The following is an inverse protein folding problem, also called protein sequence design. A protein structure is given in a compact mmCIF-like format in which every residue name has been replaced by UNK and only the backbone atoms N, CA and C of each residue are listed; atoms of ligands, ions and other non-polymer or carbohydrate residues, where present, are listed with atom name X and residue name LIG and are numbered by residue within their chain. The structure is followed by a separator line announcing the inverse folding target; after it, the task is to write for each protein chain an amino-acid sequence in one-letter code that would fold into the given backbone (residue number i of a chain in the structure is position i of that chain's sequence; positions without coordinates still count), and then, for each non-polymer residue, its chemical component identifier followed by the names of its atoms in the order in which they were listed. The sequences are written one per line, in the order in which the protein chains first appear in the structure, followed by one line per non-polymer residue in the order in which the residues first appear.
data_IF_021118880904
#
_entry.id   IF_021118880904
#
_cell.length_a   1.000
_cell.length_b   1.000
_cell.length_c   1.000
_cell.angle_alpha   90.00
_cell.angle_beta   90.00
_cell.angle_gamma   90.00
#
_symmetry.space_group_name_H-M   'P 1'
#
loop_
_entity.id
_entity.type
_entity.pdbx_description
1 polymer ?
#
# COMPACT_ATOMS: atom_id res chain seq x y z
N UNK A 1 33.10 -49.22 -1.00
CA UNK A 1 32.09 -48.97 -0.79
C UNK A 1 31.82 -49.02 0.82
N UNK A 2 31.43 -47.62 0.99
CA UNK A 2 30.57 -46.95 2.17
C UNK A 2 30.30 -45.35 1.69
N UNK A 3 29.27 -45.17 0.70
CA UNK A 3 28.54 -43.60 0.82
C UNK A 3 28.38 -43.18 1.88
N UNK A 4 28.82 -42.09 2.45
CA UNK A 4 28.31 -41.16 3.48
C UNK A 4 28.18 -39.87 2.87
N UNK A 5 26.69 -40.01 3.18
CA UNK A 5 25.71 -39.54 2.78
C UNK A 5 25.20 -38.36 4.02
N UNK A 6 25.13 -37.08 3.73
CA UNK A 6 24.56 -35.99 5.09
C UNK A 6 25.42 -35.76 5.92
N UNK A 7 26.02 -34.55 5.24
CA UNK A 7 26.17 -32.77 6.11
C UNK A 7 25.40 -31.82 5.64
N UNK A 8 24.19 -31.46 5.58
CA UNK A 8 23.64 -30.67 5.55
C UNK A 8 23.84 -29.64 6.19
N UNK A 9 24.69 -28.90 5.89
CA UNK A 9 24.75 -26.98 6.63
C UNK A 9 25.46 -26.17 5.48
N UNK A 10 25.01 -25.04 5.27
CA UNK A 10 25.42 -23.80 5.17
C UNK A 10 26.46 -23.57 3.95
N UNK A 11 25.57 -23.40 2.75
CA UNK A 11 25.76 -22.76 2.07
C UNK A 11 25.08 -21.37 1.42
N UNK A 12 25.25 -20.59 2.61
CA UNK A 12 25.11 -19.10 2.37
C UNK A 12 25.18 -18.50 1.00
N UNK A 13 24.38 -18.09 0.72
CA UNK A 13 24.49 -17.15 -0.63
C UNK A 13 22.93 -17.12 -1.46
N UNK A 14 21.85 -16.99 -0.67
CA UNK A 14 20.99 -16.59 -1.53
C UNK A 14 21.14 -14.81 -1.19
N UNK A 15 21.94 -13.95 -1.60
CA UNK A 15 21.99 -12.80 -1.50
C UNK A 15 21.46 -11.99 -3.25
N UNK A 16 20.21 -12.28 -3.20
CA UNK A 16 20.17 -11.47 -4.66
C UNK A 16 18.15 -11.29 -4.03
N UNK A 17 18.64 -10.38 -2.99
CA UNK A 17 17.47 -9.41 -2.76
C UNK A 17 17.59 -8.79 -4.06
N UNK A 18 16.78 -9.21 -4.86
CA UNK A 18 16.70 -8.43 -6.52
C UNK A 18 15.77 -7.00 -5.70
N UNK A 19 16.54 -6.28 -5.92
CA UNK A 19 15.84 -4.61 -5.68
C UNK A 19 14.97 -4.86 -6.99
N UNK A 20 14.00 -5.22 -7.51
CA UNK A 20 12.98 -5.48 -8.46
C UNK A 20 12.82 -3.51 -8.41
N UNK A 21 13.68 -3.25 -9.36
CA UNK A 21 13.13 -1.76 -9.96
C UNK A 21 11.65 -1.55 -9.58
N UNK A 22 11.53 -0.41 -8.94
CA UNK A 22 9.81 -0.58 -9.18
C UNK A 22 9.23 -0.09 -10.39
N UNK A 23 8.22 -0.98 -10.90
CA UNK A 23 7.83 -0.39 -12.18
C UNK A 23 6.87 0.43 -12.15
N UNK A 24 6.63 1.20 -13.17
CA UNK A 24 4.81 2.01 -13.70
C UNK A 24 3.94 1.06 -12.88
N UNK A 25 3.68 0.11 -13.34
CA UNK A 25 2.38 -0.97 -13.19
C UNK A 25 2.59 -1.02 -11.11
N UNK A 26 3.76 -1.41 -10.36
CA UNK A 26 3.77 -1.11 -9.22
C UNK A 26 3.32 -0.18 -8.60
N UNK A 27 3.14 0.88 -8.54
CA UNK A 27 2.79 2.45 -8.12
C UNK A 27 1.25 2.18 -8.73
N UNK A 28 1.25 2.13 -10.13
CA UNK A 28 -0.11 1.84 -10.34
C UNK A 28 -1.41 1.05 -9.69
N UNK A 29 -0.72 -0.46 -9.03
CA UNK A 29 -1.74 -0.86 -8.13
C UNK A 29 -2.17 -0.27 -6.62
N UNK A 30 -0.79 0.09 -6.10
CA UNK A 30 -0.77 0.36 -5.03
C UNK A 30 -1.51 2.11 -5.46
N UNK A 31 -1.56 2.88 -6.07
CA UNK A 31 -2.18 4.11 -6.46
C UNK A 31 -3.69 3.73 -6.29
N UNK A 32 -4.18 2.75 -6.74
CA UNK A 32 -5.61 1.86 -6.93
C UNK A 32 -6.04 1.18 -5.11
N UNK A 33 -5.27 0.83 -4.63
CA UNK A 33 -5.31 -0.16 -3.55
C UNK A 33 -5.98 1.26 -2.35
N UNK A 34 -4.90 2.69 -2.46
CA UNK A 34 -5.43 3.66 -1.77
C UNK A 34 -6.45 4.11 -1.64
N UNK A 35 -6.88 4.03 -3.38
CA UNK A 35 -8.27 4.97 -3.87
C UNK A 35 -9.29 4.58 -3.48
N UNK A 36 -8.97 2.56 -3.49
CA UNK A 36 -10.44 2.02 -2.94
C UNK A 36 -10.36 2.06 -0.82
N UNK A 37 -9.37 1.97 -0.68
CA UNK A 37 -8.48 2.15 1.08
C UNK A 37 -9.51 3.51 1.68
N UNK A 38 -9.06 4.54 0.50
CA UNK A 38 -9.82 6.02 1.29
C UNK A 38 -11.32 5.48 0.82
N UNK A 39 -11.79 5.29 0.19
CA UNK A 39 -13.16 5.11 0.30
C UNK A 39 -14.25 4.22 0.93
N UNK A 40 -13.01 3.01 1.28
CA UNK A 40 -13.84 1.88 2.57
C UNK A 40 -13.64 2.63 3.67
N UNK A 41 -12.78 3.41 4.14
CA UNK A 41 -12.52 4.46 5.25
C UNK A 41 -14.06 4.90 5.13
N UNK A 42 -14.12 5.78 4.28
CA UNK A 42 -15.44 6.65 4.48
C UNK A 42 -16.86 5.70 4.36
N UNK A 43 -16.95 4.51 3.92
CA UNK A 43 -17.76 3.95 4.37
C UNK A 43 -18.20 3.26 5.54
N UNK A 44 -16.77 2.96 5.61
CA UNK A 44 -16.63 2.08 6.82
C UNK A 44 -17.03 3.96 8.65
N UNK A 45 -16.21 4.82 8.41
CA UNK A 45 -16.53 5.56 9.12
C UNK A 45 -18.26 5.87 8.92
N UNK A 46 -19.20 6.04 8.04
CA UNK A 46 -20.39 6.38 7.35
C UNK A 46 -21.31 5.48 8.32
N UNK A 47 -20.94 4.30 8.10
CA UNK A 47 -21.48 3.30 8.95
C UNK A 47 -22.05 3.50 10.38
N UNK A 48 -20.50 3.84 10.92
CA UNK A 48 -20.23 3.82 12.36
C UNK A 48 -21.22 5.15 12.92
N UNK A 49 -21.13 6.09 11.99
CA UNK A 49 -21.64 7.10 12.01
C UNK A 49 -23.52 7.06 12.14
N UNK A 50 -23.89 6.56 11.39
CA UNK A 50 -25.08 6.25 11.28
C UNK A 50 -25.82 5.46 12.37
N UNK A 51 -24.88 4.45 13.37
CA UNK A 51 -25.28 3.86 14.35
C UNK A 51 -25.23 4.38 15.34
N UNK A 52 -24.13 5.78 15.54
CA UNK A 52 -23.66 6.62 16.67
C UNK A 52 -24.55 7.91 16.56
N UNK A 53 -25.34 7.75 15.46
CA UNK A 53 -26.44 9.20 15.03
C UNK A 53 -25.68 10.27 14.65
N UNK A 54 -23.92 10.06 14.73
CA UNK A 54 -23.35 11.22 14.36
C UNK A 54 -23.68 12.38 13.14
N UNK A 55 -23.48 13.69 13.36
CA UNK A 55 -24.05 14.33 12.01
C UNK A 55 -22.90 14.03 10.80
N UNK A 56 -23.31 13.95 9.91
CA UNK A 56 -22.07 14.04 8.57
C UNK A 56 -20.82 14.83 8.95
N UNK A 57 -20.85 16.08 9.12
CA UNK A 57 -19.99 16.88 9.61
C UNK A 57 -19.28 16.52 10.48
N UNK A 58 -19.43 16.16 11.66
CA UNK A 58 -18.35 15.84 12.98
C UNK A 58 -17.77 14.62 12.14
N UNK A 59 -17.96 13.55 11.31
CA UNK A 59 -17.77 12.35 11.01
C UNK A 59 -16.65 12.64 10.36
N UNK A 60 -16.90 13.46 9.06
CA UNK A 60 -15.98 14.40 8.22
C UNK A 60 -14.88 14.98 8.70
N UNK A 61 -15.35 15.72 9.64
CA UNK A 61 -13.99 16.50 11.00
C UNK A 61 -13.00 15.72 11.34
N UNK A 62 -13.64 14.31 11.31
CA UNK A 62 -12.38 13.40 12.20
C UNK A 62 -12.01 12.38 10.88
N UNK A 63 -12.45 12.41 9.95
CA UNK A 63 -11.66 11.64 8.51
C UNK A 63 -10.54 12.64 7.97
N UNK A 64 -11.08 13.90 7.83
CA UNK A 64 -10.18 14.81 7.02
C UNK A 64 -8.80 14.93 6.65
N UNK A 65 -8.25 14.60 8.50
CA UNK A 65 -6.72 14.53 8.56
C UNK A 65 -6.61 13.54 8.16
N UNK A 66 -6.87 12.17 8.50
CA UNK A 66 -6.29 10.45 7.26
C UNK A 66 -6.57 11.05 5.70
N UNK A 67 -7.52 11.42 5.57
CA UNK A 67 -7.85 11.42 4.00
C UNK A 67 -7.11 12.54 3.51
N UNK A 68 -6.52 13.44 4.11
CA UNK A 68 -5.71 14.23 3.48
C UNK A 68 -4.54 13.52 3.32
N UNK A 69 -3.91 13.01 4.20
CA UNK A 69 -2.56 12.10 3.85
C UNK A 69 -2.92 11.08 3.24
N UNK A 70 -3.98 10.20 2.80
CA UNK A 70 -3.60 9.57 1.79
C UNK A 70 -4.07 10.19 0.82
N UNK A 71 -4.57 11.60 0.40
CA UNK A 71 -4.88 12.32 -0.79
C UNK A 71 -3.70 12.98 -0.96
N UNK A 72 -2.44 13.29 -0.04
CA UNK A 72 -1.05 13.38 -0.22
C UNK A 72 -0.14 12.42 -0.93
N UNK A 73 -0.23 11.53 -0.10
CA UNK A 73 0.23 10.18 -0.75
C UNK A 73 0.05 9.66 -2.08
N UNK A 74 -1.12 9.69 -2.38
CA UNK A 74 -1.72 9.63 -3.66
C UNK A 74 -1.05 10.52 -4.93
N UNK A 75 -0.95 11.79 -4.89
CA UNK A 75 -0.28 12.51 -5.52
C UNK A 75 1.11 12.52 -5.70
N UNK A 76 1.73 12.29 -4.62
CA UNK A 76 3.22 11.60 -4.72
C UNK A 76 3.75 10.55 -6.16
N UNK A 77 2.30 9.73 -5.73
CA UNK A 77 2.70 8.43 -6.18
C UNK A 77 2.30 8.63 -7.85
N UNK A 78 1.05 9.50 -7.78
CA UNK A 78 0.94 9.73 -9.33
C UNK A 78 2.24 10.35 -10.02
N UNK A 79 2.74 11.15 -9.48
CA UNK A 79 4.15 12.20 -9.24
C UNK A 79 5.18 10.90 -9.77
N UNK A 80 5.81 10.20 -9.25
CA UNK A 80 5.91 9.09 -9.18
C UNK A 80 6.02 8.26 -10.62
N UNK A 81 4.63 7.67 -10.71
CA UNK A 81 4.11 6.66 -11.69
C UNK A 81 4.60 8.20 -12.85
N UNK A 82 3.96 9.25 -13.01
CA UNK A 82 4.30 9.95 -14.33
C UNK A 82 5.47 9.91 -15.15
N UNK A 83 6.37 10.02 -13.95
CA UNK A 83 8.03 10.29 -14.04
C UNK A 83 8.26 8.85 -14.42
N UNK A 84 8.22 7.51 -14.17
CA UNK A 84 8.44 6.65 -14.72
C UNK A 84 7.91 5.78 -16.13
N UNK A 85 6.49 6.67 -16.49
CA UNK A 85 5.92 6.32 -17.77
C UNK A 85 6.71 7.57 -18.89
N UNK A 86 6.91 8.81 -18.80
CA UNK A 86 7.32 9.79 -19.21
C UNK A 86 8.76 9.56 -20.07
N UNK A 87 9.67 8.54 -19.82
CA UNK A 87 10.70 8.52 -20.54
C UNK A 87 10.40 7.27 -21.68
#
# INVERSE_FOLDING_TARGET
MAENLETKASETQDSSLDREAVTPQDIAEVILEFEQYRQRLIDEMTTVAQKAKLPKSKMMARLEPELAQIDATLENLRTQHAALTSN
#
